data_IF_451946654098
#
_entry.id   IF_451946654098
#
_cell.length_a   1.000
_cell.length_b   1.000
_cell.length_c   1.000
_cell.angle_alpha   90.00
_cell.angle_beta   90.00
_cell.angle_gamma   90.00
#
_symmetry.space_group_name_H-M   'P 1'
#
loop_
_entity.id
_entity.type
_entity.pdbx_description
1 polymer ?
#
# COMPACT_ATOMS: atom_id res chain seq x y z
N UNK A 1 -21.83 31.52 -13.80
CA UNK A 1 -20.74 31.54 -15.18
C UNK A 1 -18.99 31.66 -14.17
N UNK A 2 -17.93 30.92 -14.40
CA UNK A 2 -16.90 31.24 -13.87
C UNK A 2 -17.00 30.45 -12.33
N UNK A 3 -16.55 28.96 -12.59
CA UNK A 3 -16.07 27.76 -11.62
C UNK A 3 -15.91 26.44 -12.36
N UNK A 4 -14.94 26.60 -12.89
CA UNK A 4 -14.35 25.22 -13.84
C UNK A 4 -13.02 25.69 -14.60
N UNK A 5 -11.60 25.50 -14.06
CA UNK A 5 -10.44 25.87 -14.54
C UNK A 5 -9.53 25.74 -13.20
N UNK A 6 -9.96 24.73 -12.27
CA UNK A 6 -8.88 24.70 -11.26
C UNK A 6 -8.17 23.40 -11.49
N UNK A 7 -8.89 22.76 -11.94
CA UNK A 7 -8.33 21.33 -11.89
C UNK A 7 -7.99 20.26 -13.23
N UNK A 8 -7.55 21.38 -14.66
CA UNK A 8 -6.93 21.32 -15.43
C UNK A 8 -5.15 21.76 -15.45
N UNK A 9 -5.32 22.91 -14.99
CA UNK A 9 -3.68 23.52 -14.82
C UNK A 9 -2.57 22.47 -13.66
N UNK A 10 -3.08 22.04 -13.06
CA UNK A 10 -2.28 20.71 -12.05
C UNK A 10 -2.22 19.62 -13.28
N UNK A 11 -2.71 19.18 -13.55
CA UNK A 11 -2.32 18.08 -14.52
C UNK A 11 -1.33 18.59 -15.89
N UNK A 12 -1.17 19.44 -16.40
CA UNK A 12 -0.55 20.28 -17.13
C UNK A 12 0.55 20.43 -16.47
N UNK A 13 1.44 20.76 -15.23
CA UNK A 13 2.29 21.07 -14.82
C UNK A 13 3.01 20.18 -14.25
N UNK A 14 2.40 19.07 -14.12
CA UNK A 14 3.32 17.74 -13.59
C UNK A 14 3.17 16.86 -14.81
N UNK A 15 2.91 17.17 -15.89
CA UNK A 15 3.10 16.55 -17.52
C UNK A 15 4.34 17.30 -18.01
N UNK A 16 4.76 18.56 -17.61
CA UNK A 16 5.88 19.37 -17.84
C UNK A 16 6.48 18.94 -17.54
N UNK A 17 6.66 18.66 -15.64
CA UNK A 17 7.68 17.90 -15.20
C UNK A 17 8.53 17.23 -15.15
N UNK A 18 7.19 15.80 -15.99
CA UNK A 18 8.14 14.58 -16.74
C UNK A 18 8.36 14.69 -18.13
N UNK A 19 7.78 15.13 -18.42
CA UNK A 19 8.86 15.60 -20.22
C UNK A 19 9.68 16.49 -20.19
N UNK A 20 9.69 17.16 -19.37
CA UNK A 20 11.10 17.98 -18.94
C UNK A 20 12.25 16.82 -18.33
N UNK A 21 11.99 16.02 -17.63
CA UNK A 21 12.75 14.78 -17.36
C UNK A 21 12.98 13.84 -18.66
N UNK A 22 12.02 13.34 -19.16
CA UNK A 22 11.92 12.56 -20.52
C UNK A 22 12.96 13.08 -22.09
N UNK A 23 12.75 14.47 -21.57
CA UNK A 23 13.15 14.83 -23.33
C UNK A 23 14.58 15.69 -23.57
N UNK A 24 15.40 15.29 -23.47
CA UNK A 24 16.62 15.65 -23.77
C UNK A 24 17.87 14.48 -23.83
N UNK A 25 17.74 13.94 -25.35
CA UNK A 25 18.50 12.61 -25.42
C UNK A 25 19.48 13.56 -26.46
N UNK A 26 20.86 13.65 -26.53
CA UNK A 26 21.53 13.88 -27.71
C UNK A 26 23.19 13.92 -27.12
N UNK A 27 23.01 12.36 -27.60
CA UNK A 27 24.58 11.53 -27.81
C UNK A 27 25.62 11.98 -27.02
N UNK A 28 26.45 11.21 -25.84
CA UNK A 28 28.16 10.96 -25.70
C UNK A 28 27.59 9.89 -25.37
N UNK A 29 28.53 8.51 -25.95
CA UNK A 29 28.93 7.39 -25.38
C UNK A 29 30.19 7.43 -23.85
N UNK A 30 29.57 6.86 -22.83
CA UNK A 30 30.77 6.62 -21.93
C UNK A 30 30.74 5.21 -21.44
N UNK A 31 32.11 4.89 -21.61
CA UNK A 31 32.52 3.37 -21.14
C UNK A 31 31.82 3.08 -19.78
N UNK A 32 31.08 1.89 -19.59
CA UNK A 32 30.68 0.93 -18.68
C UNK A 32 31.80 0.75 -17.18
N UNK A 33 31.40 0.96 -16.07
CA UNK A 33 31.62 0.04 -14.76
C UNK A 33 30.56 0.85 -13.83
N UNK A 34 29.80 1.06 -13.53
CA UNK A 34 29.31 1.62 -11.99
C UNK A 34 28.90 0.50 -11.56
N UNK A 35 28.94 -0.13 -10.77
CA UNK A 35 28.10 -1.03 -9.87
C UNK A 35 26.90 -0.33 -9.09
N UNK A 36 25.80 -0.98 -9.27
CA UNK A 36 24.97 -0.13 -8.45
C UNK A 36 25.33 0.55 -6.97
N UNK A 37 24.96 1.67 -6.20
CA UNK A 37 25.14 1.46 -4.96
C UNK A 37 24.39 0.87 -3.65
N UNK A 38 24.00 -0.22 -4.18
CA UNK A 38 23.07 -0.90 -3.56
C UNK A 38 24.25 -1.63 -2.13
N UNK A 39 25.33 -2.08 -2.33
CA UNK A 39 26.18 -2.35 -1.42
C UNK A 39 26.89 -2.49 -0.45
N UNK A 40 26.77 -0.84 -0.30
CA UNK A 40 27.13 -0.26 0.79
C UNK A 40 26.88 0.49 1.79
N UNK A 41 25.51 0.13 1.90
CA UNK A 41 24.19 0.43 3.00
C UNK A 41 24.55 -0.41 4.42
N UNK A 42 25.27 -0.18 5.04
CA UNK A 42 25.34 -1.04 6.35
C UNK A 42 24.49 -0.70 7.49
N UNK A 43 23.57 -1.91 7.66
CA UNK A 43 21.97 -1.53 8.40
C UNK A 43 22.30 -0.91 9.52
N UNK A 44 22.14 0.52 8.97
CA UNK A 44 22.13 1.50 10.04
C UNK A 44 20.77 1.46 10.63
N UNK A 45 20.76 1.46 11.99
CA UNK A 45 19.74 1.26 12.73
C UNK A 45 18.38 2.13 11.73
N UNK A 46 17.24 1.67 11.85
CA UNK A 46 15.89 2.88 11.31
C UNK A 46 15.59 3.40 12.60
N UNK A 47 15.21 4.72 12.25
CA UNK A 47 14.86 5.59 13.00
C UNK A 47 15.99 6.16 13.62
N UNK A 48 17.27 6.73 12.92
CA UNK A 48 17.99 7.72 13.52
C UNK A 48 17.76 9.52 13.37
N UNK A 49 17.67 9.35 14.59
CA UNK A 49 17.37 11.34 14.99
C UNK A 49 18.07 12.44 14.49
N UNK A 50 18.11 13.08 12.90
CA UNK A 50 18.67 13.68 12.22
C UNK A 50 18.36 15.50 12.84
N UNK A 51 19.56 15.77 12.69
CA UNK A 51 19.09 17.67 13.15
C UNK A 51 18.80 18.31 11.51
N UNK A 52 17.73 18.79 11.52
CA UNK A 52 17.19 19.97 10.60
C UNK A 52 18.09 20.23 9.38
N UNK A 53 18.92 20.86 10.03
CA UNK A 53 20.56 21.31 9.20
C UNK A 53 21.19 20.61 8.48
N UNK A 54 20.49 18.87 8.78
CA UNK A 54 21.35 17.77 7.77
C UNK A 54 20.71 17.73 6.67
N UNK A 55 19.38 18.39 6.25
CA UNK A 55 18.64 17.95 5.74
C UNK A 55 18.76 19.21 4.09
N UNK A 56 18.61 19.04 3.18
CA UNK A 56 18.54 19.89 2.12
C UNK A 56 17.35 19.63 1.09
N UNK A 57 16.08 20.45 1.29
CA UNK A 57 14.76 20.44 0.78
C UNK A 57 15.16 20.81 -1.01
N UNK A 58 15.30 20.27 -2.04
CA UNK A 58 15.60 20.02 -3.57
C UNK A 58 14.32 20.74 -4.24
N UNK A 59 13.15 19.60 -4.16
CA UNK A 59 11.87 19.29 -4.87
C UNK A 59 10.50 19.37 -4.30
N UNK A 60 9.71 19.96 -4.26
CA UNK A 60 7.94 19.29 -4.24
C UNK A 60 7.76 18.03 -4.93
N UNK A 61 7.30 17.54 -4.58
CA UNK A 61 6.97 15.80 -4.99
C UNK A 61 4.99 15.35 -4.37
N UNK A 62 4.93 16.33 -3.70
CA UNK A 62 2.93 16.14 -3.57
C UNK A 62 2.77 16.51 -1.97
N UNK A 63 1.30 16.73 -1.72
CA UNK A 63 1.51 17.02 -0.43
C UNK A 63 -0.04 15.92 -0.19
N UNK A 64 0.17 15.23 0.83
CA UNK A 64 -1.52 14.78 2.06
C UNK A 64 -2.09 15.35 2.48
N UNK A 65 -2.93 14.87 3.29
CA UNK A 65 -3.84 15.15 4.15
C UNK A 65 -3.13 15.59 5.67
N UNK A 66 -1.85 15.34 6.14
CA UNK A 66 -1.10 15.33 7.23
C UNK A 66 0.17 16.67 7.24
N UNK A 67 0.68 16.93 5.80
CA UNK A 67 2.18 16.89 5.18
C UNK A 67 2.66 17.30 4.27
N UNK A 68 3.44 17.50 3.80
CA UNK A 68 3.59 17.88 2.44
C UNK A 68 5.22 16.72 1.94
N UNK A 69 5.05 16.31 0.88
CA UNK A 69 6.59 15.44 0.42
C UNK A 69 7.46 16.11 -0.26
N UNK A 70 8.74 15.82 0.01
CA UNK A 70 9.78 16.88 -0.76
C UNK A 70 11.05 15.91 -1.04
N UNK A 71 11.25 15.57 -2.39
CA UNK A 71 12.49 15.19 -2.88
C UNK A 71 13.86 16.51 -1.76
N UNK A 72 14.45 15.59 -0.74
CA UNK A 72 15.69 15.91 0.06
C UNK A 72 16.69 15.11 -0.19
N UNK A 73 17.79 15.72 0.20
CA UNK A 73 19.56 15.45 0.52
C UNK A 73 19.53 15.78 1.90
N UNK A 74 20.31 14.52 1.99
CA UNK A 74 20.73 13.80 3.45
C UNK A 74 22.04 13.65 3.88
N UNK A 75 22.72 14.98 4.28
CA UNK A 75 24.01 14.84 4.49
C UNK A 75 24.55 13.46 5.56
N UNK A 76 25.46 12.81 5.11
CA UNK A 76 25.71 11.91 6.15
C UNK A 76 26.85 11.77 6.77
N UNK A 77 27.30 11.40 7.41
CA UNK A 77 28.69 11.78 8.68
C UNK A 77 29.48 10.87 8.16
N UNK A 78 29.27 10.25 7.30
CA UNK A 78 30.51 9.01 6.66
C UNK A 78 30.81 10.31 5.34
N UNK A 79 30.24 11.15 4.86
CA UNK A 79 30.85 11.98 3.51
C UNK A 79 29.60 11.50 2.74
N UNK A 80 29.18 12.80 1.64
CA UNK A 80 28.59 12.58 0.66
C UNK A 80 26.69 12.90 1.19
N UNK A 81 25.77 12.68 -0.06
CA UNK A 81 24.43 12.89 0.84
C UNK A 81 23.48 11.67 -0.24
N UNK A 82 22.37 11.48 0.75
CA UNK A 82 21.55 10.55 0.37
C UNK A 82 20.67 11.43 0.05
N UNK A 83 19.70 10.63 -1.22
CA UNK A 83 18.41 11.19 -1.95
C UNK A 83 17.39 10.64 -1.03
N UNK A 84 16.18 11.46 -0.57
CA UNK A 84 15.31 10.87 0.35
C UNK A 84 13.73 11.33 -0.21
N UNK A 85 12.41 10.77 -0.07
CA UNK A 85 11.65 11.56 0.16
C UNK A 85 11.64 11.93 1.59
N UNK A 86 11.13 13.37 1.88
CA UNK A 86 10.89 13.85 3.11
C UNK A 86 9.58 14.37 3.21
N UNK A 87 8.31 13.72 3.78
CA UNK A 87 7.06 13.58 4.76
C UNK A 87 7.20 14.76 5.75
N UNK A 88 7.10 16.36 5.40
CA UNK A 88 7.70 17.41 6.25
C UNK A 88 6.04 17.87 7.07
N UNK A 89 5.63 17.84 8.26
CA UNK A 89 4.79 17.69 9.00
C UNK A 89 4.49 19.11 9.98
N UNK A 90 3.78 19.93 9.89
CA UNK A 90 3.40 21.04 11.06
C UNK A 90 2.65 20.59 11.70
N UNK A 91 3.60 20.91 12.83
CA UNK A 91 3.21 20.31 14.24
C UNK A 91 1.88 20.81 14.96
N UNK A 92 1.88 22.38 14.71
CA UNK A 92 0.62 23.58 14.93
C UNK A 92 -0.66 23.10 14.11
N UNK A 93 -0.63 22.88 12.82
CA UNK A 93 -1.33 22.31 11.72
C UNK A 93 -2.37 21.04 12.64
N UNK A 94 -1.16 20.12 13.10
CA UNK A 94 -1.73 18.82 13.31
C UNK A 94 -2.11 18.58 14.07
N UNK A 95 -2.15 19.66 15.60
CA UNK A 95 -2.91 19.69 16.51
C UNK A 95 -4.24 20.67 16.42
N UNK A 96 -3.88 21.73 15.67
CA UNK A 96 -5.27 22.27 15.08
C UNK A 96 -6.20 21.32 14.66
N UNK A 97 -6.00 20.06 13.74
CA UNK A 97 -6.62 19.57 13.20
C UNK A 97 -7.12 18.32 13.70
N UNK A 98 -6.71 17.60 15.23
CA UNK A 98 -6.41 16.80 15.89
C UNK A 98 -5.87 15.49 15.06
N UNK A 99 -4.78 15.65 14.40
CA UNK A 99 -4.21 14.89 13.69
C UNK A 99 -2.85 14.19 13.57
N UNK A 100 -2.01 14.58 15.55
CA UNK A 100 -1.30 14.44 15.70
C UNK A 100 -0.90 12.92 16.23
N UNK A 101 -1.98 12.19 16.59
CA UNK A 101 -2.23 10.36 16.46
C UNK A 101 -1.97 9.65 15.11
N UNK A 102 -2.39 10.17 13.75
CA UNK A 102 -1.84 10.43 12.92
C UNK A 102 -0.71 9.76 12.91
N UNK A 103 -0.05 11.38 12.83
CA UNK A 103 1.42 10.96 12.31
C UNK A 103 2.63 10.78 13.33
N UNK A 104 1.91 10.26 14.37
CA UNK A 104 2.35 9.12 15.15
C UNK A 104 2.92 7.88 14.99
N UNK A 105 1.69 7.00 14.79
CA UNK A 105 0.88 6.01 14.02
C UNK A 105 1.75 5.74 12.89
N UNK A 106 2.03 7.14 11.82
CA UNK A 106 2.54 6.60 10.71
C UNK A 106 4.22 6.45 10.96
N UNK A 107 4.74 6.85 11.48
CA UNK A 107 6.12 6.86 12.13
C UNK A 107 6.05 5.67 13.09
N UNK A 108 5.28 5.59 14.04
CA UNK A 108 5.95 4.08 14.64
C UNK A 108 5.64 2.72 13.56
N UNK A 109 5.10 2.82 12.58
CA UNK A 109 4.95 1.90 11.85
C UNK A 109 5.30 1.62 10.60
N UNK A 110 6.51 3.29 10.21
CA UNK A 110 7.57 3.01 9.49
C UNK A 110 9.12 2.43 10.13
N UNK A 111 8.89 2.39 11.48
CA UNK A 111 9.92 2.14 12.26
C UNK A 111 9.89 0.58 12.34
N UNK A 112 8.89 -0.18 11.84
CA UNK A 112 8.46 -1.15 12.87
C UNK A 112 9.02 -2.05 11.04
N UNK A 113 8.81 -1.46 9.83
CA UNK A 113 8.52 -2.05 8.76
C UNK A 113 10.09 -2.18 8.04
N UNK A 114 10.06 -3.82 7.48
CA UNK A 114 11.00 -4.68 6.46
C UNK A 114 10.97 -5.06 5.46
N UNK A 115 10.14 -4.50 4.48
CA UNK A 115 10.13 -5.57 3.48
C UNK A 115 10.38 -4.83 1.93
N UNK A 116 10.64 -5.53 1.04
CA UNK A 116 10.98 -5.03 -0.01
C UNK A 116 9.94 -4.51 -0.97
N UNK A 117 8.60 -4.64 -0.78
CA UNK A 117 7.95 -3.54 -1.48
C UNK A 117 7.26 -2.53 -0.06
N UNK A 118 7.81 -2.23 0.99
CA UNK A 118 7.62 -0.99 1.63
C UNK A 118 8.52 -0.16 1.90
N UNK A 119 8.39 0.94 2.18
CA UNK A 119 9.48 2.16 2.29
C UNK A 119 10.23 1.88 3.67
N UNK A 120 11.78 2.19 2.76
CA UNK A 120 12.63 1.96 4.51
C UNK A 120 12.58 3.49 5.03
N UNK A 121 12.62 3.47 6.39
CA UNK A 121 12.54 4.90 7.28
C UNK A 121 14.07 4.90 7.63
N UNK A 122 14.62 5.99 6.82
CA UNK A 122 16.35 6.45 6.64
C UNK A 122 16.23 6.93 8.20
N UNK A 123 15.22 7.97 8.78
CA UNK A 123 15.46 8.45 10.32
C UNK A 123 14.51 9.56 10.10
N UNK A 124 14.33 10.30 10.97
CA UNK A 124 13.29 11.84 11.44
C UNK A 124 13.77 12.68 11.80
N UNK A 125 13.98 14.06 11.65
CA UNK A 125 14.01 15.33 12.08
C UNK A 125 12.70 16.31 12.54
N UNK A 126 13.18 16.47 14.18
CA UNK A 126 12.25 17.54 14.20
C UNK A 126 12.66 18.97 14.99
N UNK A 127 12.27 19.94 15.34
CA UNK A 127 12.40 20.92 15.81
C UNK A 127 10.73 21.65 16.74
N UNK A 128 11.28 23.13 17.15
CA UNK A 128 9.89 23.50 17.61
C UNK A 128 8.45 23.41 16.81
N UNK A 129 8.59 23.55 15.33
CA UNK A 129 7.58 23.66 14.48
C UNK A 129 7.33 22.38 13.70
N UNK A 130 8.54 21.78 13.52
CA UNK A 130 8.53 20.55 12.01
C UNK A 130 8.79 19.38 13.10
N UNK A 131 8.17 18.45 11.69
CA UNK A 131 8.55 17.05 12.04
C UNK A 131 8.82 16.68 10.29
N UNK A 132 9.72 15.97 10.44
CA UNK A 132 10.12 15.19 8.94
C UNK A 132 10.59 14.01 9.24
N UNK A 133 9.63 12.83 8.43
CA UNK A 133 10.10 11.58 8.19
C UNK A 133 10.78 11.43 6.92
N UNK A 134 12.19 10.74 7.09
CA UNK A 134 13.00 10.47 5.68
C UNK A 134 12.81 8.95 5.15
N UNK A 135 12.49 8.74 4.31
CA UNK A 135 11.69 7.56 3.19
C UNK A 135 12.72 6.84 2.02
N UNK A 136 12.86 6.51 1.73
CA UNK A 136 12.66 5.52 0.76
C UNK A 136 12.71 6.47 -1.05
N UNK A 137 13.25 7.11 -1.54
CA UNK A 137 12.86 7.91 -2.97
C UNK A 137 12.74 6.67 -4.12
N UNK A 138 11.13 7.00 -4.38
CA UNK A 138 10.83 6.45 -5.72
C UNK A 138 10.72 7.29 -7.20
N UNK A 139 12.16 7.18 -7.79
CA UNK A 139 11.82 8.09 -8.95
C UNK A 139 10.87 7.54 -9.85
N UNK A 140 9.72 6.35 -10.06
CA UNK A 140 9.08 5.93 -10.93
C UNK A 140 7.49 7.01 -10.60
N UNK A 141 7.48 7.62 -10.09
CA UNK A 141 6.61 8.18 -9.27
C UNK A 141 4.99 7.28 -8.96
N UNK A 142 4.43 7.37 -8.75
CA UNK A 142 3.21 6.53 -8.38
C UNK A 142 2.25 6.13 -9.90
N UNK A 143 1.47 5.01 -9.14
CA UNK A 143 0.82 3.75 -10.08
C UNK A 143 -0.46 4.97 -10.61
N UNK A 144 -0.98 5.46 -10.33
CA UNK A 144 -2.10 6.62 -10.93
C UNK A 144 -1.36 7.19 -12.27
N UNK A 145 -0.40 7.97 -12.20
CA UNK A 145 0.04 8.94 -12.85
C UNK A 145 0.94 7.51 -14.17
N UNK A 146 1.43 6.81 -14.12
CA UNK A 146 2.33 5.92 -14.63
C UNK A 146 0.59 5.08 -15.59
N UNK A 147 -0.60 5.04 -15.00
CA UNK A 147 -2.45 4.22 -15.36
C UNK A 147 -2.00 5.33 -16.25
N UNK A 148 -2.15 6.81 -16.22
CA UNK A 148 -2.73 7.69 -16.94
C UNK A 148 -1.98 7.79 -18.34
N UNK A 149 -0.17 7.51 -17.99
CA UNK A 149 0.04 7.39 -19.79
C UNK A 149 0.04 6.21 -19.98
N UNK A 150 -0.58 5.12 -20.08
CA UNK A 150 -1.24 4.10 -20.01
C UNK A 150 -2.33 4.39 -21.48
N UNK A 151 -2.12 3.71 -22.84
CA UNK A 151 -3.47 3.58 -23.88
C UNK A 151 -4.43 3.28 -23.12
N UNK A 152 -5.38 4.21 -23.00
CA UNK A 152 -6.66 4.08 -22.82
C UNK A 152 -6.50 4.13 -21.05
N UNK A 153 -6.02 4.84 -20.74
CA UNK A 153 -5.57 4.81 -19.19
C UNK A 153 -5.87 3.61 -18.14
N UNK A 154 -5.33 2.80 -18.86
CA UNK A 154 -5.43 1.52 -18.07
C UNK A 154 -4.29 0.56 -18.41
N UNK A 155 -4.06 -0.80 -17.62
CA UNK A 155 -2.75 -1.55 -17.74
C UNK A 155 -3.98 -2.61 -18.69
N UNK A 156 -2.89 -3.85 -18.85
CA UNK A 156 -3.46 -5.04 -19.81
C UNK A 156 -2.91 -5.87 -18.40
N UNK A 157 -3.70 -7.24 -18.35
CA UNK A 157 -4.01 -8.16 -17.44
C UNK A 157 -2.78 -8.58 -16.94
N UNK A 158 -1.52 -8.94 -17.89
CA UNK A 158 -0.19 -9.42 -16.79
C UNK A 158 0.26 -8.26 -16.37
N UNK A 159 0.26 -6.80 -16.82
CA UNK A 159 0.71 -5.83 -15.99
C UNK A 159 0.28 -5.83 -14.38
N UNK A 160 -1.40 -5.74 -14.81
CA UNK A 160 -2.14 -5.74 -13.61
C UNK A 160 -1.59 -7.08 -12.22
N UNK A 161 -1.62 -8.12 -13.09
CA UNK A 161 -1.13 -9.35 -12.23
C UNK A 161 0.17 -9.14 -11.35
N UNK A 162 0.92 -8.41 -12.21
CA UNK A 162 2.30 -8.14 -11.77
C UNK A 162 2.45 -7.36 -10.86
N UNK A 163 1.59 -6.27 -10.29
CA UNK A 163 1.46 -4.98 -9.58
C UNK A 163 0.73 -5.72 -8.32
N UNK A 164 -0.49 -6.26 -8.59
CA UNK A 164 -1.77 -6.85 -7.56
C UNK A 164 -0.70 -7.88 -6.82
N UNK A 165 0.10 -8.68 -7.71
CA UNK A 165 1.11 -9.57 -6.82
C UNK A 165 1.87 -9.22 -5.87
N UNK A 166 2.74 -7.94 -6.00
CA UNK A 166 3.68 -7.51 -5.08
C UNK A 166 2.63 -7.00 -3.95
N UNK A 167 1.57 -5.99 -4.53
CA UNK A 167 1.07 -5.23 -3.31
C UNK A 167 0.31 -6.18 -2.13
N UNK A 168 -0.09 -7.37 -2.91
CA UNK A 168 -0.79 -8.99 -1.51
C UNK A 168 0.12 -8.92 -1.25
N UNK A 169 1.58 -9.34 -0.90
CA UNK A 169 2.53 -9.72 -0.49
C UNK A 169 2.84 -8.77 0.77
N UNK A 170 3.06 -7.27 0.08
CA UNK A 170 3.11 -6.39 1.14
C UNK A 170 2.13 -5.99 2.45
N UNK A 171 0.51 -6.37 1.61
CA UNK A 171 -0.48 -6.39 2.81
C UNK A 171 -0.28 -7.76 3.44
N UNK A 172 -0.25 -8.85 2.83
CA UNK A 172 0.46 -9.96 3.58
C UNK A 172 1.24 -10.02 4.71
N UNK A 173 2.38 -9.04 4.39
CA UNK A 173 3.33 -8.91 5.48
C UNK A 173 2.85 -7.84 6.96
N UNK A 174 2.14 -6.45 6.45
CA UNK A 174 1.59 -5.95 7.31
C UNK A 174 0.28 -6.71 8.15
N UNK A 175 -0.53 -7.54 7.71
CA UNK A 175 -1.46 -7.86 8.47
C UNK A 175 -1.01 -9.11 9.45
N UNK A 176 0.45 -9.40 8.83
CA UNK A 176 1.21 -10.92 9.98
C UNK A 176 1.57 -9.81 10.91
N UNK A 177 1.92 -8.72 11.06
CA UNK A 177 2.66 -7.60 12.17
C UNK A 177 1.09 -7.02 12.52
N UNK A 178 0.42 -7.62 12.53
CA UNK A 178 -0.96 -6.60 12.71
C UNK A 178 -1.18 -5.30 12.77
N UNK A 179 -0.87 -5.00 11.13
CA UNK A 179 -1.23 -3.76 10.59
C UNK A 179 -2.63 -3.68 9.52
N UNK A 180 -3.15 -2.82 9.43
CA UNK A 180 -4.30 -2.93 8.37
C UNK A 180 -4.15 -1.36 8.18
N UNK A 181 -3.75 -1.42 6.51
CA UNK A 181 -3.48 -0.19 6.10
C UNK A 181 -4.53 0.76 5.76
N UNK A 182 -5.62 -0.19 5.27
CA UNK A 182 -6.76 0.90 4.89
C UNK A 182 -6.98 2.21 3.90
N UNK A 183 -5.80 2.80 3.23
CA UNK A 183 -6.03 3.34 1.93
C UNK A 183 -4.90 2.79 1.01
N UNK A 184 -5.48 1.32 0.09
CA UNK A 184 -4.99 1.29 -1.38
C UNK A 184 -5.61 1.82 -2.09
N UNK A 185 -4.72 2.67 -3.11
CA UNK A 185 -4.69 3.11 -4.32
C UNK A 185 -3.41 3.43 -5.08
N UNK A 186 -4.08 3.64 -6.47
CA UNK A 186 -2.71 3.88 -7.08
C UNK A 186 -2.01 5.28 -6.99
N UNK A 187 -2.77 6.14 -6.21
CA UNK A 187 -1.95 7.10 -5.92
C UNK A 187 -0.76 6.60 -4.54
N UNK A 188 -1.19 5.59 -3.44
CA UNK A 188 -0.14 5.07 -2.61
C UNK A 188 0.70 4.39 -3.27
N UNK A 189 0.57 3.45 -4.36
CA UNK A 189 1.95 2.80 -4.55
C UNK A 189 2.88 3.15 -5.52
N UNK A 190 4.11 3.29 -5.29
CA UNK A 190 5.02 4.05 -5.86
C UNK A 190 5.72 3.39 -7.00
N UNK A 191 6.44 3.57 -7.63
CA UNK A 191 7.09 2.40 -8.47
C UNK A 191 8.81 2.92 -8.52
N UNK A 192 9.55 2.25 -7.85
CA UNK A 192 10.74 2.40 -7.37
C UNK A 192 11.85 2.97 -8.93
N UNK A 193 13.20 2.99 -8.61
CA UNK A 193 14.24 2.71 -9.54
C UNK A 193 14.42 1.78 -10.29
N UNK A 194 13.68 0.57 -9.94
CA UNK A 194 14.00 -1.25 -10.50
C UNK A 194 12.34 -1.55 -11.30
N UNK A 195 11.61 -0.68 -10.87
CA UNK A 195 10.17 -1.00 -11.66
C UNK A 195 9.11 -1.68 -10.83
N UNK A 196 9.95 -2.34 -9.69
CA UNK A 196 9.09 -2.56 -8.83
C UNK A 196 8.00 -1.72 -7.85
N UNK A 197 7.04 -2.13 -7.23
CA UNK A 197 5.84 -1.65 -6.09
C UNK A 197 6.79 -1.00 -4.96
N UNK A 198 6.22 0.03 -4.61
CA UNK A 198 6.49 0.23 -2.82
C UNK A 198 5.02 1.31 -2.34
N UNK A 199 4.29 0.77 -1.21
CA UNK A 199 3.40 0.96 -0.80
C UNK A 199 3.99 1.83 0.42
N UNK A 200 3.13 3.44 0.12
CA UNK A 200 3.65 4.50 0.91
C UNK A 200 2.38 4.88 1.64
N UNK A 201 2.43 6.26 2.36
CA UNK A 201 1.54 6.62 3.28
C UNK A 201 0.78 6.01 4.25
N UNK A 202 0.94 5.87 5.47
CA UNK A 202 0.41 4.86 6.62
C UNK A 202 -0.34 5.97 7.86
N UNK A 203 -0.58 7.44 7.05
CA UNK A 203 -1.06 7.81 8.32
C UNK A 203 -2.57 7.53 8.13
N UNK A 204 -3.15 6.90 7.50
CA UNK A 204 -4.60 6.05 8.29
C UNK A 204 -4.38 4.77 8.43
N UNK A 205 -3.63 4.14 8.83
CA UNK A 205 -3.40 2.73 9.21
C UNK A 205 -3.57 2.33 10.75
N UNK A 206 -3.82 1.03 10.54
CA UNK A 206 -3.89 1.07 12.42
C UNK A 206 -3.26 0.12 13.07
N UNK A 207 -2.39 -0.28 14.05
CA UNK A 207 -1.49 -1.41 13.88
C UNK A 207 -2.31 -1.81 15.71
N UNK A 208 -2.59 -3.38 15.50
CA UNK A 208 -2.98 -3.71 16.91
C UNK A 208 -1.41 -3.34 18.13
N UNK A 209 -2.29 -3.23 19.22
CA UNK A 209 -1.84 -2.77 20.36
C UNK A 209 -1.31 -3.88 21.01
N UNK A 210 -1.21 -5.57 20.89
CA UNK A 210 -0.93 -6.24 20.81
C UNK A 210 -0.57 -6.81 20.29
N UNK A 211 1.03 -7.25 20.80
CA UNK A 211 1.90 -8.03 20.14
C UNK A 211 1.60 -9.73 20.23
N UNK A 212 0.11 -9.89 19.43
CA UNK A 212 -0.61 -11.16 19.33
C UNK A 212 0.60 -11.87 18.36
N UNK A 213 1.23 -12.96 19.03
CA UNK A 213 1.93 -13.89 18.24
C UNK A 213 0.67 -14.65 16.91
N UNK A 214 0.86 -14.66 15.83
CA UNK A 214 0.07 -15.09 14.87
C UNK A 214 -0.70 -16.64 15.19
N UNK A 215 -1.76 -16.94 15.04
CA UNK A 215 -2.84 -17.65 15.86
C UNK A 215 -2.71 -18.66 14.62
N UNK A 216 -2.11 -19.94 15.03
CA UNK A 216 -2.00 -21.43 14.31
C UNK A 216 -3.35 -21.50 14.49
N UNK A 217 -3.87 -21.93 13.26
CA UNK A 217 -5.66 -22.60 13.14
C UNK A 217 -5.63 -23.97 12.72
N UNK A 218 -5.64 -24.53 13.97
CA UNK A 218 -4.80 -26.06 14.29
C UNK A 218 -5.62 -26.87 15.25
N UNK A 219 -6.35 -27.61 15.37
CA UNK A 219 -7.19 -28.46 16.22
C UNK A 219 -8.12 -27.59 17.42
N UNK A 220 -9.17 -28.69 17.15
CA UNK A 220 -10.22 -28.50 18.42
C UNK A 220 -9.30 -28.89 19.60
N UNK A 221 -9.20 -28.12 21.01
CA UNK A 221 -8.96 -28.92 21.80
C UNK A 221 -9.72 -29.21 22.60
N UNK A 222 -10.42 -30.60 22.40
CA UNK A 222 -10.88 -31.48 23.39
C UNK A 222 -10.17 -31.60 24.65
N UNK A 223 -10.60 -30.74 25.54
CA UNK A 223 -10.15 -31.04 27.06
C UNK A 223 -10.52 -32.26 27.69
N UNK A 224 -9.29 -33.27 27.75
CA UNK A 224 -9.54 -33.80 28.61
C UNK A 224 -8.01 -34.00 30.10
N UNK A 225 -8.61 -33.12 30.83
CA UNK A 225 -7.66 -33.64 31.82
C UNK A 225 -8.48 -34.86 32.68
N UNK A 226 -7.09 -35.83 32.54
CA UNK A 226 -6.96 -37.13 34.02
C UNK A 226 -5.76 -37.48 33.81
N UNK A 227 -4.97 -36.68 34.83
CA UNK A 227 -3.98 -38.08 35.11
C UNK A 227 -3.66 -39.44 35.03
N UNK A 228 -2.84 -40.19 34.98
CA UNK A 228 -2.86 -41.45 36.40
C UNK A 228 -1.28 -41.78 35.18
N UNK A 229 -0.37 -41.93 36.26
CA UNK A 229 0.46 -43.08 36.62
C UNK A 229 1.27 -44.08 36.11
N UNK A 230 2.31 -44.33 35.65
CA UNK A 230 3.39 -45.20 35.36
C UNK A 230 2.81 -46.67 35.47
N UNK A 231 3.05 -47.49 34.85
CA UNK A 231 3.92 -48.98 35.09
C UNK A 231 3.65 -49.59 33.62
N UNK A 232 5.02 -50.15 33.17
CA UNK A 232 5.33 -50.95 32.43
C UNK A 232 5.22 -52.19 33.12
N UNK A 233 4.99 -53.68 32.12
CA UNK A 233 5.47 -54.35 31.87
C UNK A 233 5.79 -55.34 30.59
N UNK A 234 6.88 -55.29 30.10
CA UNK A 234 7.01 -55.61 28.73
C UNK A 234 6.44 -57.45 28.66
N UNK A 235 5.56 -57.69 27.14
CA UNK A 235 5.88 -59.24 27.04
C UNK A 235 5.70 -59.20 25.08
N UNK A 236 6.94 -60.23 24.87
CA UNK A 236 6.90 -60.69 23.86
C UNK A 236 6.10 -60.77 22.56
N UNK A 237 6.37 -60.74 21.44
CA UNK A 237 6.42 -61.66 20.15
C UNK A 237 5.13 -62.23 19.76
N UNK A 238 3.93 -62.00 18.56
CA UNK A 238 3.77 -63.06 17.22
C UNK A 238 3.32 -62.31 16.36
N UNK A 239 4.07 -63.01 15.20
CA UNK A 239 3.91 -62.18 13.49
C UNK A 239 2.30 -62.62 13.25
N UNK A 240 1.57 -61.47 12.67
CA UNK A 240 0.90 -61.88 11.78
C UNK A 240 0.77 -60.58 10.58
N UNK A 241 0.92 -60.68 9.19
CA UNK A 241 1.30 -59.75 7.88
C UNK A 241 -0.55 -59.54 8.05
N UNK A 242 -0.50 -58.54 8.78
CA UNK A 242 -2.31 -58.15 8.08
C UNK A 242 -1.83 -56.51 6.85
N UNK A 243 -2.41 -57.03 5.92
CA UNK A 243 -1.68 -55.49 4.87
C UNK A 243 -2.75 -54.58 4.78
N UNK A 244 -2.58 -53.65 6.03
CA UNK A 244 -3.53 -52.52 5.87
C UNK A 244 -3.25 -51.41 4.68
N UNK A 245 -4.60 -51.28 3.55
CA UNK A 245 -4.24 -49.94 3.31
C UNK A 245 -4.10 -48.84 3.67
N UNK A 246 -2.83 -48.19 2.75
CA UNK A 246 -2.43 -47.17 2.71
C UNK A 246 -2.97 -45.97 2.42
N UNK A 247 -3.82 -45.74 3.31
CA UNK A 247 -4.62 -44.17 3.71
C UNK A 247 -3.80 -43.08 3.53
N UNK A 248 -3.54 -42.61 2.40
CA UNK A 248 -2.64 -41.29 2.23
C UNK A 248 -3.01 -40.60 2.61
N UNK A 249 -3.39 -40.31 4.23
CA UNK A 249 -3.66 -38.88 5.27
C UNK A 249 -2.73 -38.09 4.55
N UNK A 250 -3.41 -37.32 3.32
CA UNK A 250 -2.77 -35.65 2.88
C UNK A 250 -2.49 -34.99 4.71
N UNK A 251 -1.14 -34.99 5.02
CA UNK A 251 -0.98 -33.82 6.04
C UNK A 251 -1.53 -32.40 5.48
N UNK A 252 -2.36 -32.24 5.48
CA UNK A 252 -2.75 -30.77 5.26
C UNK A 252 -1.56 -29.86 6.58
N UNK A 253 -0.80 -29.24 5.84
CA UNK A 253 0.09 -28.92 6.92
C UNK A 253 -0.96 -27.44 7.43
N UNK A 254 -0.33 -27.32 9.17
CA UNK A 254 -1.31 -26.26 9.88
C UNK A 254 -1.51 -25.45 8.48
N UNK A 255 -2.52 -24.68 8.58
CA UNK A 255 -2.96 -23.20 7.74
C UNK A 255 -2.11 -22.44 8.40
N UNK A 256 -1.30 -21.61 8.35
CA UNK A 256 -1.00 -19.77 8.43
C UNK A 256 -2.14 -18.84 8.80
N UNK A 257 -2.28 -18.39 9.42
CA UNK A 257 -3.41 -17.32 9.90
C UNK A 257 -2.20 -16.29 9.36
N UNK A 258 -2.93 -15.10 8.60
CA UNK A 258 -2.16 -13.86 8.62
C UNK A 258 -2.59 -12.95 9.09
N UNK A 259 -3.74 -13.19 8.92
CA UNK A 259 -5.08 -11.69 9.50
C UNK A 259 -4.44 -11.44 11.49
N UNK A 260 -4.63 -10.21 11.35
CA UNK A 260 -5.11 -9.34 12.52
C UNK A 260 -6.34 -9.35 13.40
N UNK A 261 -6.69 -10.25 13.91
CA UNK A 261 -7.94 -10.97 14.67
C UNK A 261 -8.07 -10.03 15.56
N UNK A 262 -7.67 -9.06 16.44
CA UNK A 262 -7.71 -8.17 16.95
C UNK A 262 -7.96 -6.51 16.75
N UNK A 263 -8.04 -6.32 15.84
CA UNK A 263 -8.03 -4.92 15.46
C UNK A 263 -9.74 -4.74 14.84
N UNK A 264 -10.06 -3.96 15.33
CA UNK A 264 -11.22 -2.99 15.13
C UNK A 264 -10.96 -1.72 15.33
N UNK A 265 -12.14 -1.23 14.14
CA UNK A 265 -12.11 0.74 14.21
C UNK A 265 -13.42 0.88 13.73
N UNK A 266 -13.83 2.30 14.24
CA UNK A 266 -15.37 2.55 13.70
C UNK A 266 -15.25 3.90 12.67
N UNK A 267 -13.92 4.32 12.70
CA UNK A 267 -13.68 5.21 12.06
C UNK A 267 -14.03 5.25 10.32
N UNK A 268 -14.64 6.26 9.96
CA UNK A 268 -14.79 6.91 8.53
C UNK A 268 -13.61 7.67 8.17
N UNK A 269 -12.60 6.71 7.46
CA UNK A 269 -11.25 7.33 6.55
C UNK A 269 -11.09 6.46 5.32
N UNK A 270 -10.64 7.04 4.68
CA UNK A 270 -10.19 6.31 3.39
C UNK A 270 -10.80 7.14 1.72
N UNK A 271 -10.20 7.17 1.01
CA UNK A 271 -10.43 7.81 -0.73
C UNK A 271 -12.07 7.31 -0.81
N UNK A 272 -13.27 7.85 -0.98
CA UNK A 272 -14.89 7.66 -1.16
C UNK A 272 -15.14 6.64 -1.72
N UNK A 273 -14.18 6.31 -3.41
CA UNK A 273 -14.47 5.43 -4.16
C UNK A 273 -13.97 3.88 -3.69
N UNK A 274 -13.16 4.02 -2.75
CA UNK A 274 -12.13 2.76 -2.07
C UNK A 274 -12.68 1.96 -1.05
N UNK A 275 -14.26 2.92 -0.21
CA UNK A 275 -14.65 2.54 0.68
C UNK A 275 -15.01 1.03 0.83
N UNK A 276 -15.32 0.33 1.53
CA UNK A 276 -15.42 -0.57 2.19
C UNK A 276 -17.00 -0.72 2.71
N UNK A 277 -18.24 -1.51 2.13
CA UNK A 277 -19.45 -0.91 2.80
C UNK A 277 -19.43 -0.96 4.02
N UNK A 278 -19.28 -1.75 4.87
CA UNK A 278 -18.69 -1.91 6.43
C UNK A 278 -18.43 -0.68 7.17
N UNK A 279 -17.51 0.05 6.23
CA UNK A 279 -16.92 1.64 6.75
C UNK A 279 -18.34 2.44 6.55
N UNK A 280 -19.21 2.47 5.24
CA UNK A 280 -19.85 3.19 4.89
C UNK A 280 -21.41 2.83 5.93
N UNK A 281 -21.74 1.71 6.29
CA UNK A 281 -22.64 1.52 6.97
C UNK A 281 -22.70 1.84 8.42
N UNK A 282 -21.01 2.17 9.02
CA UNK A 282 -20.53 2.93 10.17
C UNK A 282 -20.59 1.78 11.06
N UNK A 283 -20.64 0.11 10.12
CA UNK A 283 -20.46 -0.94 11.21
C UNK A 283 -18.69 -1.28 11.83
N UNK A 284 -18.17 -1.74 12.61
CA UNK A 284 -17.03 -1.99 13.30
C UNK A 284 -16.24 -2.54 12.04
N UNK A 285 -15.02 -2.37 11.94
CA UNK A 285 -14.22 -2.97 10.38
C UNK A 285 -12.79 -3.22 10.67
N UNK A 286 -12.33 -4.25 10.34
CA UNK A 286 -11.23 -4.99 10.19
C UNK A 286 -10.39 -5.13 9.05
N UNK A 287 -9.52 -6.16 9.46
CA UNK A 287 -8.43 -6.38 7.97
C UNK A 287 -8.99 -6.41 6.42
N UNK A 288 -10.47 -7.12 6.71
CA UNK A 288 -11.30 -7.28 5.53
C UNK A 288 -11.23 -6.05 4.29
N UNK A 289 -11.50 -4.70 5.36
CA UNK A 289 -11.31 -3.66 4.53
C UNK A 289 -10.12 -3.82 3.40
N UNK A 290 -8.96 -3.99 3.93
CA UNK A 290 -7.68 -3.85 2.84
C UNK A 290 -7.82 -5.03 1.38
N UNK A 291 -8.90 -6.47 1.99
CA UNK A 291 -9.03 -7.12 0.76
C UNK A 291 -9.86 -6.85 -0.01
N UNK A 292 -11.15 -6.03 0.18
CA UNK A 292 -12.12 -5.02 -0.65
C UNK A 292 -11.38 -3.58 -1.05
N UNK A 293 -10.62 -3.10 -0.90
CA UNK A 293 -9.90 -1.88 -1.45
C UNK A 293 -8.63 -2.66 -2.75
N UNK A 294 -8.22 -3.81 -2.45
CA UNK A 294 -7.52 -4.47 -3.39
C UNK A 294 -8.65 -5.14 -4.37
N UNK A 295 -9.84 -5.52 -4.12
CA UNK A 295 -10.60 -5.45 -5.37
C UNK A 295 -10.96 -4.15 -6.18
N UNK A 296 -11.12 -2.62 -5.86
CA UNK A 296 -11.45 -1.55 -6.28
C UNK A 296 -10.12 -1.41 -6.51
N UNK A 297 -8.92 -1.70 -6.20
CA UNK A 297 -7.50 -1.21 -6.75
C UNK A 297 -7.45 -1.95 -8.15
N UNK A 298 -7.71 -3.26 -8.50
CA UNK A 298 -7.74 -4.38 -9.25
C UNK A 298 -8.50 -4.07 -10.38
N UNK A 299 -9.75 -3.67 -10.29
CA UNK A 299 -10.88 -3.24 -10.98
C UNK A 299 -10.02 -2.03 -12.05
N UNK A 300 -10.02 -1.05 -11.12
CA UNK A 300 -9.39 0.67 -11.51
C UNK A 300 -7.91 0.23 -12.85
N UNK A 301 -7.55 -0.56 -12.37
CA UNK A 301 -6.05 -0.63 -12.90
C UNK A 301 -6.58 -1.43 -14.19
N UNK A 302 -7.40 -1.89 -14.43
CA UNK A 302 -8.24 -3.30 -15.73
C UNK A 302 -9.20 -2.16 -16.45
N UNK A 303 -9.72 -1.40 -15.79
CA UNK A 303 -10.64 -0.49 -16.41
C UNK A 303 -10.95 0.71 -16.52
N UNK A 304 -9.67 1.73 -15.91
CA UNK A 304 -9.66 2.79 -16.05
C UNK A 304 -10.17 3.31 -15.26
N UNK A 305 -11.26 3.25 -14.37
CA UNK A 305 -11.83 3.76 -13.49
C UNK A 305 -12.79 2.82 -12.16
N UNK A 306 -13.34 3.40 -11.07
CA UNK A 306 -13.62 2.49 -9.85
C UNK A 306 -15.10 1.93 -10.22
N UNK A 307 -15.55 0.61 -9.81
CA UNK A 307 -16.52 -0.45 -9.94
C UNK A 307 -17.60 0.42 -9.27
N UNK A 308 -17.56 1.35 -8.88
CA UNK A 308 -18.94 1.75 -8.01
C UNK A 308 -19.37 3.28 -8.48
N UNK A 309 -18.34 3.79 -8.91
CA UNK A 309 -18.91 5.59 -9.41
C UNK A 309 -20.03 5.18 -10.68
N UNK A 310 -20.73 6.30 -10.93
CA UNK A 310 -21.66 6.37 -12.23
C UNK A 310 -23.23 7.09 -11.37
N UNK A 311 -23.80 7.45 -12.37
CA UNK A 311 -25.32 7.92 -12.21
C UNK A 311 -26.58 6.93 -11.27
N UNK A 312 -26.92 7.90 -10.56
CA UNK A 312 -27.91 7.89 -9.37
C UNK A 312 -28.97 6.63 -9.71
N UNK A 313 -29.52 6.39 -8.52
CA UNK A 313 -30.52 5.53 -8.74
C UNK A 313 -31.39 6.36 -7.33
N UNK A 314 -32.31 5.75 -7.06
CA UNK A 314 -33.87 6.10 -5.91
C UNK A 314 -33.57 5.87 -4.49
N UNK A 315 -32.19 5.31 -4.10
CA UNK A 315 -31.73 4.74 -2.83
C UNK A 315 -31.28 5.91 -2.09
N UNK A 316 -31.04 7.67 -2.90
CA UNK A 316 -30.16 8.45 -2.60
C UNK A 316 -30.99 8.97 -0.96
N UNK A 317 -32.31 9.40 -0.81
CA UNK A 317 -33.60 9.58 -0.14
C UNK A 317 -32.93 9.34 1.24
N UNK A 318 -32.85 8.04 1.32
CA UNK A 318 -32.85 7.21 2.51
C UNK A 318 -31.61 7.51 2.87
N UNK A 319 -30.33 7.18 2.47
CA UNK A 319 -28.74 7.10 3.01
C UNK A 319 -28.67 8.91 3.73
N UNK A 320 -29.27 9.70 2.80
CA UNK A 320 -28.72 11.32 3.08
C UNK A 320 -29.27 11.66 4.69
N UNK A 321 -31.07 10.95 4.65
CA UNK A 321 -31.28 11.07 6.06
C UNK A 321 -30.58 10.25 7.28
N UNK A 322 -29.76 9.57 6.54
CA UNK A 322 -28.62 8.74 7.91
C UNK A 322 -27.42 8.92 7.97
N UNK A 323 -26.95 9.80 7.20
CA UNK A 323 -25.47 10.17 7.55
C UNK A 323 -25.33 11.69 7.81
N UNK A 324 -24.96 12.12 9.10
CA UNK A 324 -24.89 13.66 8.86
C UNK A 324 -23.52 13.59 8.53
N UNK A 325 -23.39 13.62 7.09
CA UNK A 325 -21.89 14.51 6.76
C UNK A 325 -22.34 15.56 6.29
N UNK A 326 -21.29 16.75 6.62
CA UNK A 326 -21.44 18.56 6.34
C UNK A 326 -21.07 19.07 4.99
N UNK A 327 -20.04 17.95 4.36
CA UNK A 327 -18.71 18.25 3.62
C UNK A 327 -18.77 16.93 2.77
N UNK A 328 -19.77 16.20 1.62
CA UNK A 328 -20.18 15.32 0.68
C UNK A 328 -20.81 15.84 -0.29
N UNK A 329 -20.06 15.83 -1.46
CA UNK A 329 -20.56 16.07 -2.72
C UNK A 329 -21.67 15.10 -2.83
N UNK A 330 -23.10 15.77 -3.89
CA UNK A 330 -23.87 14.65 -4.59
C UNK A 330 -22.96 13.48 -5.17
N UNK A 331 -22.34 13.62 -5.96
CA UNK A 331 -21.84 12.24 -6.53
C UNK A 331 -20.91 11.10 -5.60
N UNK A 332 -20.32 11.65 -4.36
CA UNK A 332 -19.57 11.19 -3.52
C UNK A 332 -20.80 10.44 -2.68
N UNK A 333 -22.27 10.96 -2.52
CA UNK A 333 -23.26 9.90 -1.79
C UNK A 333 -23.42 9.04 -2.52
N UNK A 334 -23.63 9.40 -3.92
CA UNK A 334 -24.32 8.20 -4.82
C UNK A 334 -23.12 7.24 -5.07
N UNK A 335 -21.81 7.36 -5.21
CA UNK A 335 -20.85 6.21 -5.21
C UNK A 335 -21.01 5.28 -3.51
N UNK A 336 -20.89 6.23 -2.53
CA UNK A 336 -21.35 5.51 -1.37
C UNK A 336 -22.40 4.65 -1.88
N UNK A 337 -24.04 5.20 -1.77
CA UNK A 337 -25.11 4.44 -1.96
C UNK A 337 -24.85 2.88 -2.71
N UNK A 338 -24.15 3.16 -4.19
CA UNK A 338 -23.61 2.13 -4.30
C UNK A 338 -22.61 1.28 -4.11
N UNK A 339 -21.98 1.42 -3.76
CA UNK A 339 -20.62 0.92 -2.39
C UNK A 339 -21.45 -0.34 -1.51
N UNK A 340 -22.95 0.28 -1.40
CA UNK A 340 -23.86 -0.52 -0.28
C UNK A 340 -24.44 -1.22 -1.09
N UNK A 341 -25.17 -0.92 -2.07
CA UNK A 341 -26.38 -1.29 -2.58
C UNK A 341 -26.05 -2.44 -3.92
N UNK A 342 -25.26 -2.22 -4.90
CA UNK A 342 -25.05 -2.38 -6.08
C UNK A 342 -23.89 -3.07 -5.74
N UNK A 343 -24.48 -4.34 -6.85
CA UNK A 343 -22.88 -5.58 -7.01
C UNK A 343 -21.88 -4.86 -8.26
N UNK A 344 -20.70 -5.49 -8.22
CA UNK A 344 -19.82 -5.25 -9.15
C UNK A 344 -20.27 -5.51 -10.35
N UNK A 345 -20.37 -4.70 -11.77
CA UNK A 345 -20.33 -4.79 -13.36
C UNK A 345 -19.98 -4.92 -14.03
N UNK A 346 -19.31 -5.67 -14.50
CA UNK A 346 -17.67 -5.42 -15.78
C UNK A 346 -18.15 -4.92 -16.88
N UNK A 347 -17.66 -3.90 -17.48
CA UNK A 347 -17.78 -3.79 -18.91
C UNK A 347 -17.49 -4.82 -20.12
N UNK A 348 -17.90 -4.76 -21.17
CA UNK A 348 -17.58 -5.58 -22.36
C UNK A 348 -16.38 -5.51 -22.73
N UNK A 349 -15.75 -3.93 -22.88
CA UNK A 349 -14.39 -3.18 -23.18
C UNK A 349 -13.53 -2.93 -22.35
N UNK A 350 -12.99 -3.17 -21.70
CA UNK A 350 -11.79 -4.71 -22.35
C UNK A 350 -12.71 -5.77 -21.92
N UNK A 351 -11.69 -6.73 -22.72
CA UNK A 351 -11.93 -7.88 -22.53
C UNK A 351 -10.68 -8.39 -21.43
N UNK A 352 -11.40 -8.67 -20.40
CA UNK A 352 -10.69 -9.44 -19.22
C UNK A 352 -11.17 -10.72 -19.04
N UNK A 353 -10.52 -11.23 -18.25
CA UNK A 353 -10.15 -12.54 -18.53
C UNK A 353 -11.12 -13.46 -17.28
N UNK A 354 -12.29 -14.06 -16.97
CA UNK A 354 -13.34 -15.05 -15.98
C UNK A 354 -12.25 -15.09 -14.62
N UNK A 355 -10.99 -14.94 -14.97
CA UNK A 355 -10.17 -15.63 -13.50
C UNK A 355 -10.03 -14.29 -12.70
N UNK A 356 -9.26 -13.07 -13.46
CA UNK A 356 -10.00 -11.21 -13.27
C UNK A 356 -10.94 -11.54 -12.21
N UNK A 357 -12.36 -11.22 -13.14
CA UNK A 357 -13.21 -10.86 -12.76
C UNK A 357 -14.43 -12.04 -11.82
N UNK A 358 -14.05 -13.01 -11.55
CA UNK A 358 -14.08 -13.97 -10.45
C UNK A 358 -12.91 -13.81 -9.45
N UNK A 359 -11.97 -13.38 -9.23
CA UNK A 359 -11.19 -12.55 -8.10
C UNK A 359 -11.67 -11.14 -7.61
N UNK A 360 -12.04 -10.06 -8.75
CA UNK A 360 -12.57 -9.11 -7.93
C UNK A 360 -13.80 -9.46 -7.35
N UNK A 361 -14.85 -10.39 -8.08
CA UNK A 361 -16.25 -10.77 -7.16
C UNK A 361 -16.11 -11.14 -5.84
N UNK A 362 -14.85 -11.55 -5.43
CA UNK A 362 -14.62 -12.25 -4.40
C UNK A 362 -14.27 -10.97 -3.64
N UNK A 363 -13.29 -10.59 -3.65
CA UNK A 363 -12.63 -9.72 -3.18
C UNK A 363 -13.52 -8.17 -3.07
N UNK A 364 -14.71 -8.06 -3.85
CA UNK A 364 -15.50 -6.97 -3.67
C UNK A 364 -16.99 -7.77 -2.94
N UNK A 365 -17.22 -8.99 -2.01
CA UNK A 365 -18.13 -9.48 -1.16
C UNK A 365 -18.69 -8.48 -0.38
N UNK A 366 -19.93 -8.10 -0.41
CA UNK A 366 -20.19 -7.06 0.51
C UNK A 366 -20.23 -7.17 1.84
N UNK A 367 -20.72 -8.57 2.38
CA UNK A 367 -20.37 -9.46 3.55
C UNK A 367 -19.21 -9.44 3.93
N UNK A 368 -18.39 -8.69 4.73
CA UNK A 368 -16.78 -8.66 5.24
C UNK A 368 -17.00 -10.13 5.23
N UNK A 369 -17.40 -11.00 5.90
CA UNK A 369 -16.75 -12.22 6.32
C UNK A 369 -16.93 -13.44 5.53
N UNK A 370 -17.49 -13.35 3.91
CA UNK A 370 -17.40 -13.94 3.07
C UNK A 370 -16.70 -13.27 1.82
N UNK A 371 -15.92 -12.18 2.46
CA UNK A 371 -15.19 -11.55 1.38
C UNK A 371 -13.69 -12.49 1.33
N UNK A 372 -13.57 -12.42 0.23
CA UNK A 372 -11.88 -13.68 0.01
C UNK A 372 -10.50 -12.60 0.50
N UNK A 373 -9.97 -13.78 1.13
CA UNK A 373 -8.96 -13.24 2.17
C UNK A 373 -9.26 -12.75 4.05
N UNK A 374 -10.98 -12.64 4.27
CA UNK A 374 -11.27 -12.30 5.34
C UNK A 374 -10.74 -13.31 6.64
N UNK A 375 -11.06 -14.47 6.06
CA UNK A 375 -10.89 -15.42 7.21
C UNK A 375 -9.33 -16.09 7.26
N UNK A 376 -8.41 -16.48 6.24
CA UNK A 376 -7.77 -17.13 5.86
C UNK A 376 -6.16 -15.66 5.49
N UNK A 377 -6.99 -14.41 4.86
CA UNK A 377 -5.98 -13.74 4.61
C UNK A 377 -5.22 -14.19 3.18
N UNK A 378 -4.09 -13.34 2.55
CA UNK A 378 -3.08 -13.85 1.63
C UNK A 378 -3.17 -14.80 0.93
N UNK A 379 -3.03 -15.64 2.02
CA UNK A 379 -3.01 -17.63 1.69
C UNK A 379 -4.17 -18.01 0.58
N UNK A 380 -5.23 -17.23 0.89
CA UNK A 380 -6.37 -17.98 -0.50
C UNK A 380 -6.37 -17.41 -1.39
N UNK A 381 -6.28 -16.01 -1.46
CA UNK A 381 -5.91 -15.23 -2.60
C UNK A 381 -4.82 -15.57 -3.73
N UNK A 382 -3.76 -15.78 -2.85
CA UNK A 382 -2.43 -16.03 -3.66
C UNK A 382 -2.61 -17.64 -4.27
N UNK A 383 -3.46 -18.51 -3.90
CA UNK A 383 -4.15 -19.74 -4.63
C UNK A 383 -4.73 -19.55 -5.85
N UNK A 384 -5.51 -18.50 -5.98
CA UNK A 384 -6.81 -17.95 -6.62
C UNK A 384 -5.97 -18.30 -8.21
N UNK A 385 -6.59 -19.07 -9.01
CA UNK A 385 -6.46 -19.45 -10.61
C UNK A 385 -6.24 -17.69 -11.24
N UNK A 386 -6.10 -16.43 -10.60
CA UNK A 386 -5.94 -15.31 -11.60
C UNK A 386 -4.34 -15.45 -11.13
N UNK A 387 -3.77 -15.97 -10.47
CA UNK A 387 -1.87 -16.27 -10.00
C UNK A 387 -1.89 -16.91 -10.24
N UNK A 388 -1.91 -17.92 -11.14
CA UNK A 388 -1.46 -19.66 -12.27
C UNK A 388 -0.59 -18.92 -12.41
N UNK A 389 0.75 -19.41 -12.31
CA UNK A 389 2.40 -18.89 -12.48
C UNK A 389 2.99 -17.86 -11.89
N UNK A 390 2.41 -17.43 -11.02
CA UNK A 390 3.11 -16.41 -9.97
C UNK A 390 4.26 -17.06 -9.15
N UNK A 391 5.02 -17.43 -9.23
CA UNK A 391 6.54 -17.98 -8.12
C UNK A 391 6.31 -16.75 -6.53
N UNK A 392 5.78 -16.75 -5.77
CA UNK A 392 5.65 -16.05 -4.84
C UNK A 392 7.03 -15.66 -4.35
N UNK A 393 7.69 -16.87 -4.27
CA UNK A 393 9.01 -16.71 -3.11
C UNK A 393 10.10 -15.87 -4.41
N UNK A 394 10.07 -15.62 -5.17
CA UNK A 394 10.90 -15.06 -6.47
C UNK A 394 10.51 -13.97 -7.02
N UNK A 395 9.43 -13.39 -6.01
CA UNK A 395 8.28 -12.66 -6.82
C UNK A 395 9.08 -11.13 -7.51
N UNK A 396 10.13 -10.43 -6.50
CA UNK A 396 11.05 -9.84 -6.38
C UNK A 396 12.33 -9.92 -7.72
N UNK A 397 12.22 -11.17 -8.33
CA UNK A 397 13.10 -11.30 -9.29
C UNK A 397 12.77 -11.77 -10.57
N UNK A 398 11.21 -11.38 -10.50
CA UNK A 398 10.55 -11.13 -11.93
C UNK A 398 10.58 -9.73 -13.03
N UNK A 399 10.60 -9.60 -13.98
CA UNK A 399 11.55 -8.41 -14.90
C UNK A 399 9.80 -7.44 -14.58
N UNK A 400 9.42 -6.07 -13.76
CA UNK A 400 8.63 -5.40 -13.86
C UNK A 400 8.51 -5.02 -15.69
N UNK A 401 6.72 -5.07 -15.73
CA UNK A 401 6.34 -4.11 -17.26
C UNK A 401 6.84 -2.81 -17.37
N UNK A 402 7.12 -2.04 -16.57
CA UNK A 402 7.63 -0.58 -16.44
C UNK A 402 8.84 -0.64 -15.66
N UNK A 403 9.99 -0.17 -16.07
CA UNK A 403 11.49 0.37 -15.48
C UNK A 403 11.88 1.72 -15.89
N UNK A 404 11.39 2.65 -14.55
CA UNK A 404 11.96 4.14 -14.84
C UNK A 404 12.73 4.53 -15.23
N UNK A 405 13.38 5.36 -16.31
CA UNK A 405 14.65 6.03 -16.90
C UNK A 405 15.44 6.12 -15.62
N UNK A 406 16.65 5.70 -15.36
CA UNK A 406 17.82 5.62 -14.51
C UNK A 406 17.68 7.16 -14.05
N UNK A 407 17.33 7.51 -13.07
CA UNK A 407 17.38 9.24 -11.90
C UNK A 407 19.07 9.41 -11.49
N UNK A 408 19.31 10.46 -13.04
CA UNK A 408 20.22 11.13 -12.46
C UNK A 408 20.32 12.16 -11.35
N UNK A 409 21.24 11.99 -10.46
CA UNK A 409 21.30 12.66 -9.38
C UNK A 409 22.02 14.15 -10.39
N UNK A 410 21.18 15.22 -10.38
CA UNK A 410 21.56 16.31 -10.89
C UNK A 410 22.89 16.99 -9.70
N UNK A 411 23.75 17.10 -10.26
CA UNK A 411 25.35 18.11 -9.61
C UNK A 411 24.28 19.32 -9.10
N UNK A 412 23.40 19.27 -7.93
CA UNK A 412 22.85 20.90 -7.57
C UNK A 412 23.85 21.51 -7.02
N UNK A 413 25.30 21.22 -7.38
CA UNK A 413 26.27 22.09 -6.49
C UNK A 413 26.79 23.14 -7.86
N UNK A 414 26.22 23.31 -9.13
CA UNK A 414 26.50 24.25 -9.72
C UNK A 414 25.55 25.60 -10.40
N UNK A 415 23.99 24.93 -9.77
CA UNK A 415 23.09 25.70 -9.97
C UNK A 415 22.68 26.52 -9.14
N UNK A 416 23.55 26.82 -8.44
CA UNK A 416 22.94 27.89 -7.14
C UNK A 416 23.56 29.61 -7.44
N UNK A 417 22.38 29.84 -8.08
CA UNK A 417 22.14 31.35 -8.21
C UNK A 417 21.75 32.16 -9.49
N UNK A 418 19.88 32.23 -9.34
CA UNK A 418 19.28 33.31 -9.97
C UNK A 418 18.22 33.19 -8.92
N UNK A 419 18.01 34.06 -8.59
CA UNK A 419 17.29 34.80 -7.50
C UNK A 419 16.31 35.65 -8.46
N UNK A 420 15.48 34.32 -8.78
CA UNK A 420 13.67 34.85 -9.56
C UNK A 420 12.95 34.01 -8.76
N UNK A 421 12.52 34.55 -7.37
CA UNK A 421 11.43 34.65 -7.20
C UNK A 421 9.93 33.29 -6.77
N UNK A 422 10.56 32.41 -6.44
CA UNK A 422 10.31 31.24 -6.06
C UNK A 422 9.87 31.49 -4.41
N UNK A 423 8.05 32.20 -4.39
CA UNK A 423 7.86 31.97 -2.44
C UNK A 423 7.98 30.87 -2.37
N UNK A 424 9.27 30.57 -1.73
CA UNK A 424 9.73 28.95 -0.72
C UNK A 424 8.13 29.81 0.28
N UNK A 425 7.41 28.52 0.83
CA UNK A 425 6.46 28.76 1.94
C UNK A 425 7.16 28.52 3.51
N UNK A 426 8.08 28.56 3.55
CA UNK A 426 8.93 28.01 4.18
C UNK A 426 9.73 28.90 5.11
N UNK A 427 10.30 29.48 5.41
CA UNK A 427 11.53 30.63 5.69
C UNK A 427 11.83 29.86 7.15
N UNK A 428 12.95 28.99 6.79
CA UNK A 428 13.91 28.25 7.65
C UNK A 428 15.14 29.04 7.93
N UNK A 429 14.72 30.06 9.04
CA UNK A 429 15.72 30.88 9.99
C UNK A 429 16.21 30.00 11.21
#
# INVERSE_FOLDING_TARGET
MTALTASEDLSDDLQSVIFDFLGSDSGSSFDGRTTPPEKAIGRQRSGEKLSMADLRFVKSLGSGDIGSVYLAEVKRSSGGFLVAAAKVMDKRELAARDKEGRARAEREILEDLDHPFLPRLYGSAEDGRWSVLLTEFCPGGDLHILRQLQPLKRFDEASVRFYVSEVVVAMEYMHVRGIIYRDLKPENVLIGSDGHVMLTDFDLSLKSSSSSSPAFAGSPTSDITSAVSCLAPAISCFHRRLRWPRFRRRRTLPEFMSEPVNVRSNSFVGTHEYLAPEIVSGEGHGSAVDWWTLGVFMFELLYGFTPFTGESNHLWNNLKQSMKMRHVTDFDMMTLANIVARGVVFPKEPTVSDAAKDLIRGLLAKDPDRRLGATLGAPVIKRHRFFDGVNWALIRCVSPPHVPPAFKTVDFSKDVYDDSGLDMPVEFY
#
